data_IF_068344524871
#
_entry.id   IF_068344524871
#
_cell.length_a   1.000
_cell.length_b   1.000
_cell.length_c   1.000
_cell.angle_alpha   90.00
_cell.angle_beta   90.00
_cell.angle_gamma   90.00
#
_symmetry.space_group_name_H-M   'P 1'
#
loop_
_entity.id
_entity.type
_entity.pdbx_description
1 polymer ?
#
# COMPACT_ATOMS: atom_id res chain seq x y z
N UNK A 1 -20.41 -7.11 5.86
CA UNK A 1 -19.24 -8.01 5.46
C UNK A 1 -18.86 -8.84 6.80
N UNK A 2 -18.47 -9.73 7.05
CA UNK A 2 -17.54 -10.29 8.05
C UNK A 2 -16.30 -10.46 7.96
N UNK A 3 -14.98 -9.84 7.70
CA UNK A 3 -13.80 -9.90 7.31
C UNK A 3 -13.32 -10.89 7.87
N UNK A 4 -12.20 -11.75 7.91
CA UNK A 4 -10.69 -12.42 8.92
C UNK A 4 -9.80 -11.48 9.65
N UNK A 5 -9.75 -11.32 10.64
CA UNK A 5 -9.02 -10.77 11.29
C UNK A 5 -7.54 -10.43 11.28
N UNK A 6 -6.58 -9.88 10.28
CA UNK A 6 -5.34 -10.14 10.29
C UNK A 6 -4.36 -9.63 11.43
N UNK A 7 -3.79 -10.73 11.78
CA UNK A 7 -2.58 -10.37 12.94
C UNK A 7 -1.84 -9.15 12.27
N UNK A 8 -1.49 -7.96 13.14
CA UNK A 8 -0.63 -7.29 12.11
C UNK A 8 -0.09 -6.12 13.68
N UNK A 9 1.10 -5.44 13.26
CA UNK A 9 1.64 -4.25 14.41
C UNK A 9 1.36 -3.38 13.80
N UNK A 10 1.24 -2.96 12.68
CA UNK A 10 0.56 -1.02 12.57
C UNK A 10 0.47 -1.31 10.91
N UNK A 11 -0.64 0.19 10.82
CA UNK A 11 -0.23 0.43 9.29
C UNK A 11 1.03 0.74 8.07
N UNK A 12 0.96 0.82 7.33
CA UNK A 12 2.23 1.02 6.54
C UNK A 12 2.51 2.81 6.95
N UNK A 13 1.58 3.40 6.75
CA UNK A 13 0.99 4.85 6.90
C UNK A 13 1.90 5.11 8.20
N UNK A 14 1.61 4.96 9.62
CA UNK A 14 1.94 4.58 10.70
C UNK A 14 3.35 5.25 11.00
N UNK A 15 3.71 3.88 10.24
CA UNK A 15 5.09 3.31 10.26
C UNK A 15 6.29 4.31 9.27
N UNK A 16 5.82 4.83 8.03
CA UNK A 16 6.01 6.10 7.21
C UNK A 16 5.99 7.30 7.97
N UNK A 17 5.04 7.44 8.89
CA UNK A 17 5.22 8.69 10.31
C UNK A 17 5.93 8.97 10.98
N UNK A 18 6.12 7.72 11.37
CA UNK A 18 6.58 7.44 12.92
C UNK A 18 7.58 6.53 13.03
N UNK A 19 8.00 5.98 12.28
CA UNK A 19 9.03 4.46 12.28
C UNK A 19 9.89 4.61 11.32
N UNK A 20 10.09 5.57 10.02
CA UNK A 20 10.82 5.11 8.64
C UNK A 20 12.10 4.99 9.43
N UNK A 21 12.65 5.83 9.86
CA UNK A 21 13.99 5.91 10.16
C UNK A 21 14.45 5.27 11.53
N UNK A 22 13.67 4.15 12.09
CA UNK A 22 14.18 3.83 12.73
C UNK A 22 13.88 2.11 12.20
N UNK A 23 12.95 2.07 10.73
CA UNK A 23 12.91 0.52 10.40
C UNK A 23 14.36 0.80 9.24
N UNK A 24 14.83 -0.71 9.63
CA UNK A 24 16.13 -1.23 8.98
C UNK A 24 15.50 -1.04 7.10
N UNK A 25 16.90 -0.78 6.51
CA UNK A 25 16.36 -0.34 5.42
C UNK A 25 16.31 -2.20 4.46
N UNK A 26 16.82 -2.82 4.88
CA UNK A 26 16.25 -4.21 4.32
C UNK A 26 14.73 -4.47 4.19
N UNK A 27 13.88 -4.07 5.31
CA UNK A 27 12.94 -4.79 6.08
C UNK A 27 12.15 -3.35 4.69
N UNK A 28 12.14 -2.33 4.33
CA UNK A 28 11.44 -1.45 3.79
C UNK A 28 11.76 -1.75 1.92
N UNK A 29 13.16 -2.08 1.94
CA UNK A 29 13.18 -2.98 0.68
C UNK A 29 12.38 -3.94 0.13
N UNK A 30 12.24 -5.03 0.86
CA UNK A 30 11.33 -5.78 1.09
C UNK A 30 9.78 -5.79 0.86
N UNK A 31 9.49 -4.49 1.35
CA UNK A 31 7.97 -3.79 1.35
C UNK A 31 8.17 -3.02 0.16
N UNK A 32 9.21 -2.68 -0.39
CA UNK A 32 8.82 -2.30 -1.67
C UNK A 32 8.62 -3.43 -2.74
N UNK A 33 8.95 -3.97 -2.59
CA UNK A 33 9.56 -5.52 -3.29
C UNK A 33 7.62 -6.27 -3.45
N UNK A 34 7.13 -6.50 -2.17
CA UNK A 34 6.00 -6.93 -2.14
C UNK A 34 4.69 -5.79 -2.89
N UNK A 35 5.19 -4.38 -2.41
CA UNK A 35 4.03 -3.40 -3.47
C UNK A 35 4.13 -3.59 -4.88
N UNK A 36 5.21 -3.65 -5.35
CA UNK A 36 5.08 -3.97 -7.00
C UNK A 36 4.68 -5.63 -7.38
N UNK A 37 5.17 -6.19 -6.64
CA UNK A 37 4.54 -7.31 -7.14
C UNK A 37 2.68 -7.97 -6.67
N UNK A 38 2.23 -7.03 -5.57
CA UNK A 38 0.58 -7.63 -5.27
C UNK A 38 0.26 -6.67 -6.29
N UNK A 39 0.68 -5.26 -6.66
CA UNK A 39 0.22 -4.30 -7.65
C UNK A 39 0.28 -4.53 -8.59
N UNK A 40 1.23 -5.73 -9.23
CA UNK A 40 1.43 -6.09 -10.60
C UNK A 40 -0.13 -7.17 -10.75
N UNK A 41 -0.01 -7.96 -9.83
CA UNK A 41 -0.20 -9.40 -9.74
C UNK A 41 -2.27 -8.99 -10.16
N UNK A 42 -2.51 -8.00 -8.98
CA UNK A 42 -3.77 -7.09 -8.97
C UNK A 42 -4.53 -6.71 -10.72
N UNK A 43 -3.22 -5.74 -11.27
CA UNK A 43 -3.61 -5.52 -12.27
C UNK A 43 -3.36 -6.83 -13.71
N UNK A 44 -2.57 -7.77 -13.76
CA UNK A 44 -2.98 -8.42 -14.26
C UNK A 44 -3.69 -9.44 -14.32
N UNK A 45 -4.47 -9.53 -13.17
CA UNK A 45 -6.02 -9.91 -13.33
C UNK A 45 -6.81 -8.56 -13.52
N UNK A 46 -6.89 -8.08 -14.18
CA UNK A 46 -8.01 -6.88 -14.40
C UNK A 46 -8.23 -6.35 -13.21
N UNK A 47 -7.82 -6.38 -12.13
CA UNK A 47 -8.34 -5.42 -10.73
C UNK A 47 -7.48 -4.45 -10.30
N UNK A 48 -8.39 -3.47 -10.10
CA UNK A 48 -7.85 -2.40 -9.74
C UNK A 48 -8.04 -2.25 -8.05
N UNK A 49 -7.18 -1.76 -7.34
CA UNK A 49 -6.98 -1.41 -6.00
C UNK A 49 -7.81 -0.08 -5.54
N UNK A 50 -8.20 0.93 -6.02
CA UNK A 50 -8.90 2.03 -6.46
C UNK A 50 -9.00 2.97 -4.95
N UNK A 51 -8.48 2.89 -4.10
CA UNK A 51 -7.58 3.55 -2.76
C UNK A 51 -6.19 3.56 -2.02
N UNK A 52 -5.84 3.42 -2.94
CA UNK A 52 -3.65 3.28 -3.00
C UNK A 52 -3.71 3.92 -2.41
N UNK A 53 -3.07 3.80 -1.12
CA UNK A 53 -2.83 4.79 -0.04
C UNK A 53 -1.83 3.61 1.05
N UNK A 54 -0.67 4.01 2.14
CA UNK A 54 -0.07 3.55 2.61
C UNK A 54 -1.05 3.21 4.66
N UNK A 55 -2.29 3.78 4.15
CA UNK A 55 -3.23 3.50 5.87
C UNK A 55 -3.64 1.96 5.08
N UNK A 56 -3.93 1.68 3.99
CA UNK A 56 -4.80 1.02 3.24
C UNK A 56 -3.81 -0.37 3.32
N UNK A 57 -2.76 -0.57 4.12
CA UNK A 57 -2.04 -1.69 3.89
C UNK A 57 -1.28 -1.88 5.06
N UNK A 58 -1.65 -3.09 5.45
CA UNK A 58 -1.44 -3.55 7.12
C UNK A 58 0.18 -4.41 7.01
N UNK A 59 0.55 -4.26 7.70
CA UNK A 59 2.45 -4.83 8.29
C UNK A 59 2.20 -5.80 9.21
N UNK A 60 2.15 -7.01 8.56
CA UNK A 60 1.79 -8.67 9.05
C UNK A 60 2.89 -8.63 9.97
N UNK A 61 3.18 -9.48 11.65
CA UNK A 61 3.50 -10.05 12.30
C UNK A 61 5.01 -10.53 11.97
N UNK A 62 4.63 -10.98 10.65
CA UNK A 62 5.64 -11.56 9.96
C UNK A 62 6.57 -10.82 9.32
N UNK A 63 6.39 -9.47 9.24
CA UNK A 63 6.58 -7.99 7.84
C UNK A 63 6.82 -8.64 6.61
N UNK A 64 4.86 -9.13 6.53
CA UNK A 64 4.37 -9.26 5.38
C UNK A 64 3.30 -7.87 5.24
N UNK A 65 3.19 -7.93 3.59
CA UNK A 65 2.25 -6.83 3.27
C UNK A 65 1.12 -7.03 3.15
N UNK A 66 -0.26 -6.49 3.44
CA UNK A 66 -1.60 -7.11 3.43
C UNK A 66 -2.30 -5.74 3.09
N UNK A 67 -2.91 -5.89 1.47
CA UNK A 67 -3.40 -4.64 0.72
C UNK A 67 -4.87 -5.09 2.00
N UNK A 68 -5.63 -4.01 2.05
CA UNK A 68 -6.87 -4.17 2.38
C UNK A 68 -7.63 -2.82 1.56
N UNK A 69 -8.80 -3.01 2.04
CA UNK A 69 -9.90 -1.85 1.31
C UNK A 69 -9.81 -1.11 0.10
N UNK A 70 -10.65 -1.82 -0.84
CA UNK A 70 -10.68 -2.19 -2.29
C UNK A 70 -11.77 -1.14 -2.46
N UNK A 71 -11.55 -0.03 -3.99
CA UNK A 71 -12.50 0.44 -3.98
C UNK A 71 -13.04 1.67 -2.86
N UNK A 72 -14.10 2.34 -3.14
CA UNK A 72 -14.46 3.10 -1.46
C UNK A 72 -14.26 4.30 -1.84
N UNK A 73 -13.09 5.45 -3.05
CA UNK A 73 -13.39 7.27 -2.87
C UNK A 73 -12.07 7.06 -3.35
N UNK A 74 -11.51 8.80 -3.06
CA UNK A 74 -10.65 9.28 -3.83
C UNK A 74 -9.75 9.88 -2.43
N UNK A 75 -8.83 9.54 -1.92
CA UNK A 75 -8.09 10.03 -0.69
C UNK A 75 -6.58 10.93 -1.49
N UNK A 76 -7.11 12.30 -1.09
CA UNK A 76 -6.07 13.50 -1.43
C UNK A 76 -4.93 13.64 -1.17
N UNK A 77 -4.18 13.42 -1.74
CA UNK A 77 -2.53 13.47 -1.58
C UNK A 77 -1.35 11.85 -1.73
N UNK A 78 -2.61 10.92 -2.58
CA UNK A 78 -2.20 10.01 -3.04
C UNK A 78 -2.04 9.48 -4.19
N UNK A 79 -3.60 9.75 -4.80
CA UNK A 79 -3.68 9.58 -6.01
C UNK A 79 -4.00 10.76 -6.44
N UNK A 80 -3.72 11.42 -7.88
CA UNK A 80 -4.59 12.66 -8.37
C UNK A 80 -5.92 12.27 -8.74
N UNK A 81 -6.71 13.80 -8.79
CA UNK A 81 -8.60 12.98 -8.81
C UNK A 81 -8.54 12.29 -10.36
N UNK A 82 -8.01 12.83 -11.25
CA UNK A 82 -8.21 12.56 -12.74
C UNK A 82 -7.67 11.01 -12.90
N UNK A 83 -7.15 10.74 -11.54
CA UNK A 83 -6.77 9.29 -12.18
C UNK A 83 -7.66 8.18 -10.63
N UNK A 84 -8.28 8.11 -9.67
CA UNK A 84 -9.00 7.98 -8.55
C UNK A 84 -9.76 6.51 -9.91
N UNK A 85 -9.72 5.53 -9.30
CA UNK A 85 -10.28 4.58 -9.45
C UNK A 85 -9.78 4.16 -10.54
N UNK A 86 -8.41 4.03 -11.05
CA UNK A 86 -7.81 3.55 -12.21
C UNK A 86 -6.21 2.87 -11.92
N UNK A 87 -6.29 2.20 -12.84
CA UNK A 87 -4.53 1.42 -12.92
C UNK A 87 -3.61 2.60 -12.77
N UNK A 88 -3.50 3.20 -13.77
CA UNK A 88 -2.70 4.82 -13.32
C UNK A 88 -2.62 5.26 -11.74
N UNK A 89 -3.80 5.54 -10.93
CA UNK A 89 -3.94 5.55 -9.80
C UNK A 89 -3.13 4.70 -8.96
N UNK A 90 -3.28 3.84 -9.25
CA UNK A 90 -2.38 2.88 -8.74
C UNK A 90 -0.81 2.75 -8.63
N UNK A 91 -0.19 3.04 -9.74
CA UNK A 91 1.22 2.65 -9.82
C UNK A 91 1.70 4.43 -9.85
N UNK A 92 0.33 5.83 -9.47
CA UNK A 92 1.35 6.78 -9.03
C UNK A 92 1.49 6.27 -7.71
N UNK A 93 0.39 5.85 -6.97
CA UNK A 93 0.13 5.90 -5.06
C UNK A 93 1.84 4.78 -5.10
N UNK A 94 1.59 3.66 -5.63
CA UNK A 94 2.98 2.96 -5.56
C UNK A 94 4.18 3.72 -6.03
N UNK A 95 4.44 4.46 -6.76
CA UNK A 95 5.75 5.62 -7.16
C UNK A 95 5.70 6.29 -5.64
N UNK A 96 4.64 6.73 -5.56
CA UNK A 96 4.64 8.29 -4.20
C UNK A 96 5.23 6.68 -2.79
N UNK A 97 4.97 5.63 -2.58
CA UNK A 97 4.93 5.24 -1.62
C UNK A 97 6.40 4.62 -1.70
N UNK A 98 7.21 4.21 -3.04
CA UNK A 98 8.61 3.45 -3.13
C UNK A 98 9.37 4.85 -2.68
N UNK A 99 9.14 6.33 -2.69
CA UNK A 99 9.62 7.01 -2.91
C UNK A 99 10.04 7.52 -1.22
N UNK A 100 8.31 7.68 -0.39
CA UNK A 100 8.05 7.51 1.09
C UNK A 100 9.25 6.57 1.99
N UNK A 101 9.56 5.21 1.53
CA UNK A 101 10.45 4.48 1.67
C UNK A 101 11.89 4.32 1.43
N UNK A 102 11.93 4.44 0.86
CA UNK A 102 13.74 4.88 0.71
C UNK A 102 14.19 6.12 1.24
#
# INVERSE_FOLDING_TARGET
>A
MLLEYIEHHDTLGQIIDFQKDTTPLHVRTKWISQLQYIIRELHAAGIVWGDAKPDNILVGTDQNLWLVDFGGGFTQGWVDEDKMESFDGDLQALSRMVDLLM
#
